data_IF_986052308119
#
_entry.id   IF_986052308119
#
_cell.length_a   1.000
_cell.length_b   1.000
_cell.length_c   1.000
_cell.angle_alpha   90.00
_cell.angle_beta   90.00
_cell.angle_gamma   90.00
#
_symmetry.space_group_name_H-M   'P 1'
#
loop_
_entity.id
_entity.type
_entity.pdbx_description
1 polymer ?
#
# COMPACT_ATOMS: atom_id res chain seq x y z
N UNK A 1 -1.91 -15.91 1.30
CA UNK A 1 -1.93 -15.34 0.28
C UNK A 1 -0.84 -15.05 -0.54
N UNK A 2 0.36 -14.67 0.43
CA UNK A 2 1.71 -14.61 -0.25
C UNK A 2 2.11 -16.23 -0.49
N UNK A 3 2.28 -17.29 -0.05
CA UNK A 3 2.48 -18.51 -0.02
C UNK A 3 1.40 -19.00 -1.53
N UNK A 4 0.30 -18.26 -1.77
CA UNK A 4 -1.03 -18.91 -3.02
C UNK A 4 -0.26 -18.24 -4.36
N UNK A 5 0.11 -17.29 -4.25
CA UNK A 5 -0.51 -15.75 -5.20
C UNK A 5 1.05 -15.29 -4.90
N UNK A 6 2.70 -15.89 -5.51
CA UNK A 6 3.64 -14.62 -4.65
C UNK A 6 4.67 -14.01 -6.12
N UNK A 7 3.94 -14.54 -7.24
CA UNK A 7 3.99 -13.44 -8.57
C UNK A 7 2.77 -12.75 -8.65
N UNK A 8 1.42 -13.17 -8.61
CA UNK A 8 1.00 -12.85 -9.20
C UNK A 8 -0.21 -11.68 -8.51
N UNK A 9 0.25 -11.29 -7.40
CA UNK A 9 0.34 -10.03 -6.99
C UNK A 9 -0.29 -8.87 -7.45
N UNK A 10 -1.29 -7.90 -7.45
CA UNK A 10 -1.43 -6.88 -7.96
C UNK A 10 -0.16 -5.35 -7.60
N UNK A 11 0.15 -4.88 -8.38
CA UNK A 11 1.24 -4.24 -8.29
C UNK A 11 0.69 -3.32 -7.11
N UNK A 12 1.38 -2.75 -5.84
CA UNK A 12 1.11 -1.39 -4.94
C UNK A 12 1.94 -0.51 -5.14
N UNK A 13 2.53 -0.14 -6.24
CA UNK A 13 3.54 1.24 -6.24
C UNK A 13 2.69 2.31 -6.14
N UNK A 14 0.96 2.28 -6.27
CA UNK A 14 0.58 3.23 -5.43
C UNK A 14 0.47 4.06 -4.73
N UNK A 15 0.99 2.75 -3.44
CA UNK A 15 0.94 3.12 -2.06
C UNK A 15 2.17 4.77 -1.99
N UNK A 16 3.00 4.45 -2.31
CA UNK A 16 4.21 5.49 -2.50
C UNK A 16 3.09 6.97 -2.56
N UNK A 17 2.64 7.14 -3.35
CA UNK A 17 1.53 8.50 -3.45
C UNK A 17 0.82 8.72 -1.82
N UNK A 18 0.62 7.29 -1.02
CA UNK A 18 -0.32 8.24 0.17
C UNK A 18 0.81 8.93 1.50
N UNK A 19 0.41 9.49 1.66
CA UNK A 19 0.93 10.00 3.19
C UNK A 19 1.06 8.81 4.27
N UNK A 20 2.40 9.21 4.11
CA UNK A 20 3.25 7.80 5.46
C UNK A 20 2.21 7.85 6.78
N UNK A 21 1.56 8.40 7.10
CA UNK A 21 0.80 8.32 8.50
C UNK A 21 -0.43 7.74 8.43
N UNK A 22 -0.61 7.20 7.04
CA UNK A 22 -1.74 6.15 6.81
C UNK A 22 -1.07 4.82 6.68
N UNK A 23 0.29 4.61 6.12
CA UNK A 23 1.11 3.26 5.81
C UNK A 23 1.20 2.68 7.49
N UNK A 24 0.47 2.97 8.72
CA UNK A 24 0.53 2.11 9.74
C UNK A 24 -0.18 0.86 9.45
N UNK A 25 -0.15 0.34 10.36
CA UNK A 25 0.06 -1.63 10.65
C UNK A 25 -1.56 -1.28 10.65
N UNK A 26 -2.43 -1.96 9.52
CA UNK A 26 -4.39 -1.90 10.14
C UNK A 26 -4.45 -1.31 8.85
N UNK A 27 -3.93 -0.56 8.06
CA UNK A 27 -4.39 0.10 7.15
C UNK A 27 -5.66 -0.37 6.05
N UNK A 28 -5.07 -1.91 5.90
CA UNK A 28 -5.49 -2.78 5.00
C UNK A 28 -7.26 -3.07 5.96
N UNK A 29 -7.08 -3.49 6.96
CA UNK A 29 -8.34 -3.95 8.12
C UNK A 29 -9.43 -2.64 7.53
N UNK A 30 -8.58 -1.63 7.99
CA UNK A 30 -9.89 -0.48 7.77
C UNK A 30 -10.09 0.08 6.46
N UNK A 31 -9.99 -0.35 5.17
CA UNK A 31 -10.20 -0.36 4.00
C UNK A 31 -11.05 -1.10 3.85
N UNK A 32 -10.75 -2.68 4.10
CA UNK A 32 -12.24 -3.69 4.19
C UNK A 32 -13.67 -3.10 5.01
N UNK A 33 -12.98 -2.72 6.56
CA UNK A 33 -14.43 -1.63 6.60
C UNK A 33 -15.06 -0.77 6.55
N UNK A 34 -14.23 -0.09 5.65
CA UNK A 34 -15.00 1.26 4.90
C UNK A 34 -15.83 0.69 3.82
N UNK A 35 -15.48 -0.37 2.78
CA UNK A 35 -16.21 -1.02 2.29
C UNK A 35 -17.25 -2.03 2.80
N UNK A 36 -17.31 -2.28 4.10
CA UNK A 36 -18.91 -2.84 4.45
C UNK A 36 -19.44 -1.70 4.64
N UNK A 37 -18.96 -0.54 5.86
CA UNK A 37 -19.52 0.87 5.70
C UNK A 37 -20.53 1.13 4.75
N UNK A 38 -19.76 1.35 3.79
CA UNK A 38 -20.49 2.04 2.24
C UNK A 38 -21.00 0.79 1.91
N UNK A 39 -21.19 -0.23 1.79
CA UNK A 39 -22.47 -1.20 1.31
C UNK A 39 -23.53 -1.09 1.98
N UNK A 40 -23.49 -1.04 3.47
CA UNK A 40 -24.46 -1.03 4.64
C UNK A 40 -24.73 0.28 4.66
N UNK A 41 -24.22 1.43 3.66
CA UNK A 41 -25.29 2.88 3.73
C UNK A 41 -24.93 3.38 4.75
N UNK A 42 -24.19 3.24 5.85
CA UNK A 42 -23.82 3.57 6.95
C UNK A 42 -23.18 4.94 7.15
N UNK A 43 -22.32 5.12 6.03
CA UNK A 43 -21.81 6.39 5.81
C UNK A 43 -22.10 7.04 4.54
N UNK A 44 -22.76 7.93 4.92
CA UNK A 44 -23.68 8.85 3.46
C UNK A 44 -22.46 10.00 2.93
N UNK A 45 -21.15 10.17 3.83
CA UNK A 45 -20.39 11.82 2.76
C UNK A 45 -19.51 10.40 1.89
N UNK A 46 -19.74 8.74 2.09
CA UNK A 46 -18.65 8.78 0.65
C UNK A 46 -19.39 7.97 0.18
N UNK A 47 -20.73 7.84 -0.22
CA UNK A 47 -21.53 7.92 -0.90
C UNK A 47 -21.80 8.61 -2.67
N UNK A 48 -21.23 10.20 -2.52
CA UNK A 48 -21.13 11.21 -3.17
C UNK A 48 -20.01 10.60 -3.98
N UNK A 49 -18.92 9.63 -3.62
CA UNK A 49 -17.81 9.31 -4.19
C UNK A 49 -17.59 8.70 -5.24
N UNK A 50 -19.38 7.84 -5.37
CA UNK A 50 -18.70 6.58 -6.48
C UNK A 50 -18.33 5.38 -6.07
N UNK A 51 -17.61 5.18 -4.97
CA UNK A 51 -17.26 4.17 -4.66
C UNK A 51 -18.20 2.60 -3.93
N UNK A 52 -19.08 2.99 -4.18
CA UNK A 52 -20.44 2.09 -3.47
C UNK A 52 -20.26 0.91 -4.64
N UNK A 53 -19.99 1.18 -6.10
CA UNK A 53 -20.21 -0.35 -7.14
C UNK A 53 -18.55 -0.82 -6.48
N UNK A 54 -17.30 -0.23 -6.38
CA UNK A 54 -16.42 -0.95 -6.11
C UNK A 54 -16.29 -1.82 -4.52
N UNK A 55 -16.91 -0.75 -3.83
CA UNK A 55 -17.32 -1.49 -2.70
C UNK A 55 -17.90 -3.02 -2.10
N UNK A 56 -18.65 -3.21 -3.42
CA UNK A 56 -20.04 -3.95 -3.65
C UNK A 56 -18.54 -5.23 -4.34
N UNK A 57 -18.02 -4.65 -5.28
CA UNK A 57 -17.28 -5.73 -5.86
C UNK A 57 -16.26 -6.67 -5.26
N UNK A 58 -15.72 -5.44 -4.85
CA UNK A 58 -15.13 -6.05 -3.60
C UNK A 58 -15.44 -7.05 -2.67
N UNK A 59 -16.40 -6.51 -2.13
CA UNK A 59 -17.24 -7.62 -0.60
C UNK A 59 -17.35 -8.97 -1.52
N UNK A 60 -17.99 -8.73 -2.49
CA UNK A 60 -18.72 -9.97 -3.71
C UNK A 60 -17.63 -11.03 -3.54
N UNK A 61 -16.43 -10.58 -4.34
CA UNK A 61 -15.35 -11.16 -4.39
C UNK A 61 -14.62 -12.31 -3.13
N UNK A 62 -14.80 -11.08 -2.13
CA UNK A 62 -14.06 -11.75 -0.74
C UNK A 62 -15.23 -13.01 -0.42
N UNK A 63 -16.24 -12.64 -0.99
CA UNK A 63 -17.34 -13.86 -0.12
C UNK A 63 -16.96 -15.27 -1.64
N UNK A 64 -16.61 -14.85 -2.58
CA UNK A 64 -16.24 -15.79 -3.36
C UNK A 64 -15.12 -16.84 -2.86
N UNK A 65 -13.87 -15.94 -2.45
CA UNK A 65 -12.95 -16.54 -1.76
C UNK A 65 -12.76 -17.42 -0.57
N UNK A 66 -13.95 -16.60 0.22
CA UNK A 66 -14.49 -17.65 0.93
C UNK A 66 -15.53 -18.58 1.29
N UNK A 67 -15.81 -18.64 -0.04
CA UNK A 67 -16.38 -20.26 -0.27
C UNK A 67 -15.79 -21.09 -1.04
N UNK A 68 -14.73 -20.61 -1.87
CA UNK A 68 -13.68 -22.14 -2.62
C UNK A 68 -12.94 -22.22 -1.75
N UNK A 69 -12.06 -21.34 -0.60
CA UNK A 69 -11.63 -21.74 0.40
C UNK A 69 -11.98 -23.05 1.28
N UNK A 70 -13.77 -22.55 1.68
CA UNK A 70 -14.12 -23.60 2.57
C UNK A 70 -14.52 -24.98 1.69
N UNK A 71 -14.61 -24.63 0.44
CA UNK A 71 -15.08 -26.03 -0.66
C UNK A 71 -13.62 -26.86 -0.56
N UNK A 72 -12.47 -26.21 -0.83
CA UNK A 72 -11.07 -26.35 -0.39
C UNK A 72 -10.54 -27.22 0.92
N UNK A 73 -11.26 -27.25 2.00
CA UNK A 73 -10.99 -27.53 3.27
C UNK A 73 -11.78 -28.96 3.62
N UNK A 74 -12.79 -29.17 2.95
CA UNK A 74 -13.43 -30.25 2.79
C UNK A 74 -12.83 -31.36 1.73
N UNK A 75 -12.02 -30.89 1.06
CA UNK A 75 -11.60 -31.73 -0.06
C UNK A 75 -10.41 -32.62 0.63
N UNK A 76 -9.74 -32.14 1.74
CA UNK A 76 -8.51 -32.20 2.19
C UNK A 76 -7.14 -32.10 1.41
N UNK A 77 -7.01 -30.91 0.77
CA UNK A 77 -6.35 -30.82 -0.68
C UNK A 77 -5.42 -29.78 0.47
N UNK A 78 -4.04 -30.55 0.27
CA UNK A 78 -2.84 -29.76 0.60
C UNK A 78 -1.96 -28.61 0.18
N UNK A 79 -2.48 -28.19 -1.08
CA UNK A 79 -2.08 -27.07 -1.95
C UNK A 79 -3.11 -26.41 -2.24
N UNK A 80 -2.54 -25.03 -2.58
CA UNK A 80 -3.52 -23.56 -3.15
C UNK A 80 -4.01 -24.53 -4.44
N UNK A 81 -5.38 -24.86 -5.11
CA UNK A 81 -6.16 -25.55 -6.00
C UNK A 81 -6.38 -24.33 -6.67
N UNK A 82 -5.91 -24.41 -7.88
CA UNK A 82 -6.52 -23.34 -8.83
C UNK A 82 -7.61 -22.64 -8.73
N UNK A 83 -8.71 -22.54 -8.63
CA UNK A 83 -9.84 -21.76 -8.26
C UNK A 83 -9.79 -21.18 -6.79
N UNK A 84 -9.28 -21.26 -6.36
CA UNK A 84 -8.65 -20.75 -5.00
C UNK A 84 -7.90 -19.72 -5.57
N UNK A 85 -6.32 -19.60 -6.24
CA UNK A 85 -5.55 -18.74 -6.76
C UNK A 85 -6.60 -17.84 -7.95
N UNK A 86 -7.20 -18.55 -8.99
CA UNK A 86 -7.86 -17.44 -9.64
C UNK A 86 -8.94 -16.63 -9.04
N UNK A 87 -9.43 -17.16 -7.70
CA UNK A 87 -10.35 -16.27 -6.77
C UNK A 87 -9.59 -15.08 -6.05
N UNK A 88 -8.50 -15.37 -5.73
CA UNK A 88 -6.96 -14.37 -4.69
C UNK A 88 -6.61 -13.34 -5.56
N UNK A 89 -6.50 -13.59 -6.84
CA UNK A 89 -5.71 -12.73 -7.72
C UNK A 89 -6.72 -11.43 -7.81
N UNK A 90 -8.41 -12.17 -8.20
CA UNK A 90 -9.51 -11.29 -8.72
C UNK A 90 -9.24 -10.62 -6.92
N UNK A 91 -9.52 -11.22 -6.31
CA UNK A 91 -9.63 -10.04 -5.09
C UNK A 91 -8.86 -9.25 -4.81
N UNK A 92 -7.58 -9.94 -4.93
CA UNK A 92 -6.02 -8.68 -4.73
C UNK A 92 -6.38 -7.63 -5.62
N UNK A 93 -6.32 -8.28 -6.61
CA UNK A 93 -6.53 -6.51 -8.24
C UNK A 93 -8.11 -5.60 -7.40
N UNK A 94 -8.80 -6.26 -7.25
CA UNK A 94 -10.45 -5.61 -6.83
C UNK A 94 -9.57 -5.00 -5.52
N UNK A 95 -9.08 -5.04 -4.67
CA UNK A 95 -8.79 -4.72 -3.11
C UNK A 95 -7.74 -3.28 -3.74
N UNK A 96 -6.92 -3.66 -4.48
CA UNK A 96 -6.03 -2.35 -4.50
C UNK A 96 -6.44 -1.37 -5.30
N UNK A 97 -7.56 -1.49 -6.43
CA UNK A 97 -8.50 -0.67 -6.54
C UNK A 97 -9.65 0.41 -6.06
N UNK A 98 -10.04 -0.46 -5.18
CA UNK A 98 -10.69 0.22 -4.14
C UNK A 98 -10.03 0.65 -3.33
N UNK A 99 -8.78 0.34 -2.84
CA UNK A 99 -7.66 0.67 -1.59
C UNK A 99 -6.96 2.52 -2.10
N UNK A 100 -6.79 2.37 -3.43
CA UNK A 100 -6.52 3.58 -4.33
C UNK A 100 -7.72 4.48 -4.18
N UNK A 101 -8.54 4.01 -4.32
CA UNK A 101 -9.80 4.73 -5.14
C UNK A 101 -10.27 5.68 -3.67
N UNK A 102 -10.24 5.09 -2.68
CA UNK A 102 -10.50 5.19 -0.69
C UNK A 102 -9.63 6.07 -0.40
N UNK A 103 -8.46 5.92 -0.47
CA UNK A 103 -7.26 6.54 0.62
C UNK A 103 -7.32 8.24 -0.73
N UNK A 104 -7.15 8.04 -2.01
CA UNK A 104 -7.85 9.49 -2.72
C UNK A 104 -8.79 10.35 -2.33
N UNK A 105 -9.45 9.36 -2.05
CA UNK A 105 -10.99 10.23 -1.80
C UNK A 105 -11.07 10.89 -0.96
N UNK A 106 -10.15 10.54 0.30
CA UNK A 106 -9.87 11.00 1.91
C UNK A 106 -9.05 11.55 1.96
N UNK A 107 -7.79 11.57 1.30
CA UNK A 107 -6.88 12.31 1.52
C UNK A 107 -6.09 13.37 0.56
N UNK A 108 -5.46 14.23 0.01
CA UNK A 108 -4.84 14.49 -0.96
C UNK A 108 -3.69 13.23 -1.07
N UNK A 109 -3.66 12.97 -2.62
CA UNK A 109 -2.25 11.80 -2.68
C UNK A 109 -1.07 13.17 -3.23
N UNK A 110 0.20 12.18 -3.32
CA UNK A 110 1.42 12.77 -3.66
C UNK A 110 1.15 12.75 -4.92
N UNK A 111 1.32 13.56 -6.12
CA UNK A 111 1.46 14.21 -7.38
C UNK A 111 2.98 13.70 -7.69
N UNK A 112 2.85 13.22 -9.22
CA UNK A 112 3.74 12.11 -9.78
C UNK A 112 5.15 13.29 -9.56
N UNK A 113 5.03 14.89 -9.87
CA UNK A 113 5.73 16.06 -9.75
C UNK A 113 6.08 15.99 -7.90
N UNK A 114 5.82 16.08 -7.10
CA UNK A 114 6.02 15.71 -5.82
C UNK A 114 6.74 14.39 -5.82
N UNK A 115 6.37 13.54 -6.15
CA UNK A 115 7.26 11.98 -6.14
C UNK A 115 8.66 12.36 -6.98
N UNK A 116 8.55 12.66 -8.39
CA UNK A 116 10.03 13.60 -8.79
C UNK A 116 10.47 14.10 -8.00
N UNK A 117 10.58 15.36 -6.98
CA UNK A 117 11.09 16.28 -6.55
C UNK A 117 11.44 15.65 -5.51
N UNK A 118 11.05 14.48 -4.48
CA UNK A 118 11.54 13.67 -3.48
C UNK A 118 12.16 12.90 -3.78
N UNK A 119 12.58 12.00 -5.53
CA UNK A 119 13.42 10.96 -5.71
C UNK A 119 14.83 12.21 -6.03
N UNK A 120 14.55 13.57 -6.56
CA UNK A 120 15.86 14.59 -7.01
C UNK A 120 16.55 15.02 -5.49
N UNK A 121 16.03 14.77 -4.57
CA UNK A 121 15.90 15.20 -2.97
C UNK A 121 16.99 13.94 -2.69
N UNK A 122 16.28 12.65 -2.74
CA UNK A 122 16.44 11.25 -2.39
C UNK A 122 18.12 11.49 -3.08
N UNK A 123 18.30 12.10 -4.00
CA UNK A 123 19.63 11.18 -5.11
C UNK A 123 19.97 12.25 -4.73
N UNK A 124 20.34 14.20 -4.05
CA UNK A 124 20.93 14.62 -3.77
C UNK A 124 21.63 14.27 -2.64
N UNK A 125 20.88 14.00 -1.81
CA UNK A 125 21.27 13.21 -0.60
C UNK A 125 21.87 12.28 -0.43
N UNK A 126 21.88 11.19 -1.23
CA UNK A 126 22.63 10.00 -1.11
C UNK A 126 24.14 10.35 -1.74
N UNK A 127 24.16 11.24 -2.88
CA UNK A 127 25.65 11.84 -3.03
C UNK A 127 26.33 12.39 -2.48
N UNK A 128 25.75 13.27 -1.73
CA UNK A 128 26.45 14.22 -0.60
C UNK A 128 26.77 13.58 0.46
N UNK A 129 25.68 12.54 1.33
CA UNK A 129 26.23 11.48 2.18
C UNK A 129 27.75 10.68 2.05
N UNK A 130 27.51 10.22 0.55
CA UNK A 130 28.83 9.52 0.02
C UNK A 130 29.85 10.25 0.05
N UNK A 131 30.11 11.33 -0.35
CA UNK A 131 31.39 12.58 -0.10
C UNK A 131 31.11 12.38 0.96
N UNK A 132 30.39 12.97 1.95
CA UNK A 132 30.80 13.29 3.74
C UNK A 132 31.37 11.82 3.80
N UNK A 133 31.01 10.70 3.98
CA UNK A 133 31.80 9.80 4.22
C UNK A 133 33.24 9.56 3.26
N UNK A 134 33.57 9.46 2.10
CA UNK A 134 34.79 9.78 1.82
C UNK A 134 36.20 10.77 2.58
N UNK A 135 35.15 11.83 2.54
CA UNK A 135 36.11 12.93 2.95
C UNK A 135 36.63 12.63 4.64
N UNK A 136 35.58 11.62 5.12
CA UNK A 136 35.46 11.67 6.65
C UNK A 136 35.07 12.44 7.54
N UNK A 137 33.72 13.20 7.04
CA UNK A 137 33.09 14.29 7.96
C UNK A 137 31.80 13.66 8.28
N UNK A 138 31.51 12.59 8.27
CA UNK A 138 31.04 11.48 8.59
C UNK A 138 31.26 10.15 8.70
N UNK A 139 30.52 9.35 9.75
CA UNK A 139 31.01 7.75 9.91
C UNK A 139 29.97 6.61 9.50
N UNK A 140 29.85 5.71 8.96
CA UNK A 140 28.93 5.03 8.67
C UNK A 140 27.97 4.71 10.18
N UNK A 141 28.94 4.43 11.79
CA UNK A 141 28.07 4.60 12.37
C UNK A 141 27.06 5.46 12.73
N UNK A 142 27.43 6.57 12.45
CA UNK A 142 26.07 8.19 12.66
C UNK A 142 25.26 8.11 11.72
N UNK A 143 25.07 7.03 10.84
CA UNK A 143 24.14 7.14 9.93
C UNK A 143 23.26 5.40 9.70
N UNK A 144 23.35 4.75 9.98
CA UNK A 144 22.86 3.26 10.14
C UNK A 144 21.69 3.60 11.21
N UNK A 145 22.26 4.28 12.23
CA UNK A 145 21.01 4.30 13.30
C UNK A 145 19.89 5.39 13.11
N UNK A 146 19.88 6.26 11.94
CA UNK A 146 19.05 7.28 11.41
C UNK A 146 17.81 6.96 10.48
N UNK A 147 16.98 7.10 11.09
CA UNK A 147 15.33 7.12 9.96
C UNK A 147 15.69 7.32 8.67
N UNK A 148 15.90 7.30 7.63
CA UNK A 148 15.76 7.70 6.43
C UNK A 148 14.95 8.56 6.15
N UNK A 149 13.92 8.43 6.69
CA UNK A 149 12.64 9.70 5.97
C UNK A 149 12.93 11.29 6.58
N UNK A 150 13.54 11.00 7.47
CA UNK A 150 14.24 11.90 8.82
C UNK A 150 15.53 12.51 8.24
N UNK A 151 16.17 11.70 7.71
CA UNK A 151 17.31 12.03 6.66
C UNK A 151 17.22 12.95 5.95
N UNK A 152 16.20 13.03 4.78
CA UNK A 152 15.70 13.53 3.97
C UNK A 152 15.03 14.21 3.84
N UNK A 153 14.26 14.74 5.02
CA UNK A 153 13.10 15.62 5.60
C UNK A 153 13.66 17.04 6.14
N UNK A 154 14.92 16.87 6.65
CA UNK A 154 15.74 17.90 6.89
C UNK A 154 17.12 18.20 5.92
N UNK A 155 17.06 19.35 4.76
CA UNK A 155 17.54 19.74 3.92
C UNK A 155 18.73 20.21 4.83
N UNK A 156 18.15 21.28 5.53
CA UNK A 156 18.98 22.16 6.24
C UNK A 156 20.59 21.90 7.28
N UNK A 157 20.75 20.49 7.35
CA UNK A 157 22.01 20.14 7.85
C UNK A 157 22.92 19.35 6.77
N UNK A 158 22.67 19.75 5.41
CA UNK A 158 23.75 19.43 4.48
C UNK A 158 24.06 20.31 3.79
N UNK A 159 24.01 21.46 4.34
CA UNK A 159 24.28 22.94 4.02
C UNK A 159 24.87 24.12 4.77
N UNK A 160 25.75 23.17 5.35
CA UNK A 160 26.95 24.03 6.05
C UNK A 160 28.41 23.37 6.42
#
# INVERSE_FOLDING_TARGET
>A
MEECIPREQHCRDYLAKFPEELLVDNLGNHVLFAAECLVAGTVLELERMGLRPLAKNLLCSLQLVRKVLREQSLSQASTCSEPVRMALIRFDALFAEFELSYVSSLVPVKSPEELYKQQEIVVLFCETVERALKLGHLSQDMIDGCEPLLMFTIPRLAII
#
